data_IF_390437333562
#
_entry.id   IF_390437333562
#
_cell.length_a   1.000
_cell.length_b   1.000
_cell.length_c   1.000
_cell.angle_alpha   90.00
_cell.angle_beta   90.00
_cell.angle_gamma   90.00
#
_symmetry.space_group_name_H-M   'P 1'
#
loop_
_entity.id
_entity.type
_entity.pdbx_description
1 polymer ?
#
# COMPACT_ATOMS: atom_id res chain seq x y z
N UNK A 1 8.79 19.09 14.47
CA UNK A 1 9.46 18.32 13.58
C UNK A 1 8.84 19.24 12.20
N UNK A 2 10.05 20.14 12.03
CA UNK A 2 9.41 20.46 10.57
C UNK A 2 8.91 19.64 9.63
N UNK A 3 7.64 20.27 8.61
CA UNK A 3 7.05 19.27 7.63
C UNK A 3 8.30 19.42 6.44
N UNK A 4 8.13 18.73 5.75
CA UNK A 4 9.30 18.29 4.60
C UNK A 4 8.83 18.83 3.32
N UNK A 5 10.28 19.61 3.23
CA UNK A 5 9.79 20.36 1.92
C UNK A 5 9.02 20.40 0.43
N UNK A 6 8.56 20.99 0.06
CA UNK A 6 7.89 20.43 -1.21
C UNK A 6 8.56 20.13 -2.06
N UNK A 7 8.18 19.43 -3.07
CA UNK A 7 8.73 18.81 -4.54
C UNK A 7 9.20 20.08 -5.32
N UNK A 8 10.47 19.95 -6.13
CA UNK A 8 10.45 21.18 -6.82
C UNK A 8 9.07 21.97 -7.98
N UNK A 9 8.78 20.77 -8.69
CA UNK A 9 7.19 20.94 -9.51
C UNK A 9 6.29 21.86 -8.61
N UNK A 10 6.29 21.37 -7.75
CA UNK A 10 5.54 22.43 -6.70
C UNK A 10 5.42 23.33 -6.44
N UNK A 11 6.83 23.94 -5.95
CA UNK A 11 7.87 24.89 -5.60
C UNK A 11 7.52 25.95 -7.23
N UNK A 12 7.83 25.36 -8.15
CA UNK A 12 7.74 26.05 -9.46
C UNK A 12 7.07 26.65 -10.13
N UNK A 13 5.95 25.88 -9.89
CA UNK A 13 4.40 25.80 -10.42
C UNK A 13 3.99 27.47 -9.11
N UNK A 14 3.85 27.09 -8.28
CA UNK A 14 3.51 27.96 -6.97
C UNK A 14 3.70 29.35 -7.34
N UNK A 15 5.08 30.14 -7.71
CA UNK A 15 5.60 31.18 -8.33
C UNK A 15 5.50 32.05 -6.75
N UNK A 16 5.64 31.54 -5.61
CA UNK A 16 5.34 32.12 -4.68
C UNK A 16 6.75 31.10 -3.39
N UNK A 17 7.57 31.39 -4.26
CA UNK A 17 9.11 30.78 -3.77
C UNK A 17 9.54 31.72 -3.26
N UNK A 18 9.73 31.94 -1.81
CA UNK A 18 10.76 32.53 -1.11
C UNK A 18 12.29 32.08 -1.99
N UNK A 19 13.00 31.01 -2.67
CA UNK A 19 13.92 30.55 -3.02
C UNK A 19 14.70 31.24 -4.20
N UNK A 20 15.41 31.03 -4.09
CA UNK A 20 17.10 31.73 -5.09
C UNK A 20 16.70 30.74 -6.30
N UNK A 21 16.88 31.72 -7.35
CA UNK A 21 16.82 30.70 -8.77
C UNK A 21 17.77 29.40 -8.60
N UNK A 22 19.22 29.76 -7.94
CA UNK A 22 19.92 28.58 -7.27
C UNK A 22 19.91 27.61 -6.46
N UNK A 23 18.94 27.91 -5.56
CA UNK A 23 18.33 27.45 -4.54
C UNK A 23 17.82 26.28 -5.31
N UNK A 24 16.49 26.52 -5.79
CA UNK A 24 15.65 26.14 -6.73
C UNK A 24 16.36 25.09 -7.83
N UNK A 25 17.37 25.42 -8.31
CA UNK A 25 17.96 24.36 -9.16
C UNK A 25 18.89 23.63 -8.70
N UNK A 26 19.81 23.69 -7.22
CA UNK A 26 20.19 22.75 -6.33
C UNK A 26 18.76 21.57 -5.75
N UNK A 27 18.01 22.19 -5.95
CA UNK A 27 16.66 21.09 -5.06
C UNK A 27 16.58 20.33 -6.29
N UNK A 28 16.48 20.51 -7.92
CA UNK A 28 16.00 19.95 -8.93
C UNK A 28 17.21 18.86 -9.21
N UNK A 29 18.19 19.20 -8.89
CA UNK A 29 19.53 18.42 -9.42
C UNK A 29 19.79 17.33 -7.79
N UNK A 30 19.25 17.71 -7.07
CA UNK A 30 19.02 16.77 -5.60
C UNK A 30 17.90 16.42 -5.91
N UNK A 31 16.74 16.35 -6.30
CA UNK A 31 15.66 15.11 -6.77
C UNK A 31 15.98 14.07 -7.67
N UNK A 32 16.35 14.60 -8.65
CA UNK A 32 16.88 13.82 -9.87
C UNK A 32 18.11 12.61 -9.12
N UNK A 33 18.81 13.29 -8.22
CA UNK A 33 20.09 12.32 -7.62
C UNK A 33 19.46 11.21 -6.87
N UNK A 34 18.29 11.05 -6.28
CA UNK A 34 17.52 10.41 -5.84
C UNK A 34 17.19 9.24 -6.52
N UNK A 35 17.00 9.46 -8.09
CA UNK A 35 16.44 8.24 -8.72
C UNK A 35 17.82 7.65 -9.16
N UNK A 36 17.68 6.20 -9.43
CA UNK A 36 18.75 5.39 -9.95
C UNK A 36 18.70 4.87 -11.38
N UNK A 37 17.56 5.94 -11.64
CA UNK A 37 17.39 5.24 -13.28
C UNK A 37 17.38 3.99 -14.04
N UNK A 38 17.45 3.12 -13.19
CA UNK A 38 17.26 1.53 -13.56
C UNK A 38 15.84 1.00 -12.82
N UNK A 39 15.30 0.60 -13.96
CA UNK A 39 13.73 0.01 -13.85
C UNK A 39 13.74 -1.30 -12.26
N UNK A 40 12.78 -1.47 -11.88
CA UNK A 40 13.20 -1.83 -11.13
C UNK A 40 12.72 -3.65 -11.17
N UNK A 41 13.24 -4.39 -10.65
CA UNK A 41 13.31 -5.64 -11.08
C UNK A 41 12.50 -6.56 -9.97
N UNK A 42 12.29 -7.84 -10.29
CA UNK A 42 11.97 -8.85 -9.63
C UNK A 42 12.28 -9.98 -8.67
N UNK A 43 12.55 -9.96 -7.55
CA UNK A 43 13.07 -11.00 -6.31
C UNK A 43 12.56 -12.13 -6.68
N UNK A 44 13.60 -13.46 -6.40
CA UNK A 44 13.35 -14.39 -6.76
C UNK A 44 12.22 -15.08 -6.34
N UNK A 45 12.38 -14.45 -4.29
CA UNK A 45 11.31 -15.39 -3.68
C UNK A 45 9.99 -14.82 -4.40
N UNK A 46 9.79 -13.87 -5.13
CA UNK A 46 8.51 -13.09 -5.44
C UNK A 46 7.84 -14.02 -7.02
N UNK A 47 8.89 -14.14 -7.34
CA UNK A 47 8.91 -14.64 -8.75
C UNK A 47 8.30 -16.40 -8.52
N UNK A 48 8.66 -17.59 -7.49
CA UNK A 48 8.37 -18.74 -7.09
C UNK A 48 7.08 -18.63 -6.40
N UNK A 49 6.57 -17.46 -6.18
CA UNK A 49 4.85 -16.98 -5.46
C UNK A 49 3.82 -16.28 -6.74
N UNK A 50 3.13 -17.58 -7.10
CA UNK A 50 2.34 -17.18 -8.37
C UNK A 50 1.68 -15.81 -7.98
N UNK A 51 0.85 -15.74 -6.50
CA UNK A 51 0.29 -14.35 -6.02
C UNK A 51 1.15 -13.45 -6.37
N UNK A 52 2.25 -13.29 -5.62
CA UNK A 52 3.22 -12.28 -5.39
C UNK A 52 3.55 -11.82 -7.11
N UNK A 53 3.84 -12.85 -7.93
CA UNK A 53 4.87 -12.65 -9.61
C UNK A 53 3.53 -11.91 -10.36
N UNK A 54 1.87 -12.39 -10.07
CA UNK A 54 1.33 -11.86 -10.95
C UNK A 54 1.06 -10.08 -10.31
N UNK A 55 0.93 -9.93 -8.78
CA UNK A 55 1.25 -8.56 -8.35
C UNK A 55 2.21 -7.69 -8.97
N UNK A 56 3.89 -8.04 -8.19
CA UNK A 56 4.62 -7.38 -8.99
C UNK A 56 4.53 -7.03 -10.64
N UNK A 57 3.67 -7.90 -11.31
CA UNK A 57 4.18 -7.49 -12.48
C UNK A 57 2.74 -6.56 -13.19
N UNK A 58 1.84 -6.18 -12.12
CA UNK A 58 0.20 -5.24 -12.19
C UNK A 58 1.31 -4.01 -11.86
N UNK A 59 1.70 -3.97 -10.48
CA UNK A 59 2.65 -2.93 -10.10
C UNK A 59 3.74 -2.36 -10.78
N UNK A 60 4.48 -3.40 -11.07
CA UNK A 60 5.71 -2.90 -12.53
C UNK A 60 4.83 -2.10 -14.03
N UNK A 61 4.05 -2.38 -14.09
CA UNK A 61 3.23 -1.81 -15.33
C UNK A 61 2.58 -0.53 -15.15
N UNK A 62 1.87 -0.45 -13.60
CA UNK A 62 1.46 0.85 -13.63
C UNK A 62 2.71 1.80 -13.07
N UNK A 63 3.92 1.53 -12.49
CA UNK A 63 4.94 2.44 -12.25
C UNK A 63 5.56 2.81 -13.50
N UNK A 64 5.64 1.82 -14.62
CA UNK A 64 6.10 2.13 -15.84
C UNK A 64 5.23 3.50 -16.39
N UNK A 65 3.93 3.46 -16.55
CA UNK A 65 2.73 4.17 -16.85
C UNK A 65 2.86 5.87 -16.19
N UNK A 66 3.21 5.94 -15.09
CA UNK A 66 3.52 6.75 -14.09
C UNK A 66 4.81 7.51 -14.03
N UNK A 67 5.86 7.21 -14.60
CA UNK A 67 7.34 6.84 -14.60
C UNK A 67 7.52 7.33 -13.34
N UNK A 68 7.34 6.42 -12.36
CA UNK A 68 8.11 5.89 -11.33
C UNK A 68 8.73 4.19 -11.01
N UNK A 69 9.07 4.00 -12.06
CA UNK A 69 9.38 2.39 -12.31
C UNK A 69 11.18 2.65 -12.43
N UNK A 70 11.01 3.02 -10.35
CA UNK A 70 12.66 3.05 -10.49
C UNK A 70 13.26 1.87 -9.45
N UNK A 71 14.69 1.52 -9.50
CA UNK A 71 14.58 -0.03 -8.68
C UNK A 71 15.38 0.78 -7.05
N UNK A 72 15.35 2.28 -6.70
CA UNK A 72 15.22 2.51 -5.44
C UNK A 72 13.94 2.03 -4.57
N UNK A 73 13.02 1.59 -5.41
CA UNK A 73 12.08 1.19 -4.61
C UNK A 73 11.54 -0.12 -5.06
N UNK A 74 12.60 -1.11 -5.23
CA UNK A 74 12.60 -2.25 -5.66
C UNK A 74 12.12 -3.26 -4.12
N UNK A 75 12.91 -2.97 -3.46
CA UNK A 75 12.80 -3.78 -2.36
C UNK A 75 11.47 -3.74 -1.52
N UNK A 76 10.72 -2.39 -1.27
CA UNK A 76 9.54 -2.03 -0.54
C UNK A 76 8.22 -2.74 -1.71
N UNK A 77 8.84 -2.95 -3.47
CA UNK A 77 7.86 -3.64 -3.69
C UNK A 77 7.72 -4.46 -4.08
N UNK A 78 8.70 -5.61 -3.71
CA UNK A 78 8.85 -6.93 -3.75
C UNK A 78 8.14 -7.09 -2.14
N UNK A 79 8.85 -6.39 -1.45
CA UNK A 79 8.17 -7.02 0.41
C UNK A 79 6.13 -6.89 -0.15
N UNK A 80 5.88 -5.54 -0.60
CA UNK A 80 4.28 -5.60 -1.09
C UNK A 80 3.62 -6.81 -2.00
N UNK A 81 4.28 -7.09 -2.12
CA UNK A 81 4.16 -8.27 -3.31
C UNK A 81 3.83 -9.28 -2.44
N UNK A 82 4.92 -10.04 -1.73
CA UNK A 82 5.04 -11.05 -0.47
C UNK A 82 4.03 -11.35 -0.07
N UNK A 83 3.69 -9.82 0.68
CA UNK A 83 2.76 -9.52 1.88
C UNK A 83 1.59 -9.33 1.23
N UNK A 84 0.95 -8.99 -0.02
CA UNK A 84 -0.19 -9.13 -0.18
C UNK A 84 -0.61 -11.02 -0.65
N UNK A 85 0.67 -11.22 -1.09
CA UNK A 85 0.05 -13.00 -1.44
C UNK A 85 0.17 -13.59 0.01
N UNK A 86 0.91 -13.54 0.74
CA UNK A 86 0.40 -13.74 2.58
C UNK A 86 -0.87 -13.49 3.20
N UNK A 87 -1.56 -12.16 2.69
CA UNK A 87 -2.95 -11.72 2.71
C UNK A 87 -4.06 -13.01 2.11
N UNK A 88 -3.39 -12.92 1.11
CA UNK A 88 -4.52 -14.19 0.36
C UNK A 88 -4.42 -15.39 0.84
N UNK A 89 -3.44 -15.64 1.11
CA UNK A 89 -3.52 -17.00 1.73
C UNK A 89 -3.67 -17.05 3.34
N UNK A 90 -3.54 -15.90 4.13
CA UNK A 90 -4.52 -16.17 5.28
C UNK A 90 -5.91 -15.94 5.10
N UNK A 91 -6.47 -15.28 4.89
CA UNK A 91 -7.54 -14.96 4.17
C UNK A 91 -8.46 -16.22 3.28
N UNK A 92 -7.92 -17.28 2.93
CA UNK A 92 -8.36 -18.70 2.38
C UNK A 92 -8.39 -19.51 4.05
N UNK A 93 -7.26 -19.40 4.78
CA UNK A 93 -6.75 -19.84 5.75
C UNK A 93 -8.32 -20.03 6.74
N UNK A 94 -8.40 -18.67 6.56
CA UNK A 94 -9.40 -18.04 7.55
C UNK A 94 -10.70 -18.46 6.91
N UNK A 95 -11.56 -18.40 5.78
CA UNK A 95 -12.26 -19.09 5.11
C UNK A 95 -12.30 -20.59 5.65
N UNK A 96 -11.30 -21.63 5.59
CA UNK A 96 -11.50 -22.92 5.62
C UNK A 96 -11.84 -22.97 7.32
N UNK A 97 -10.89 -22.44 8.05
CA UNK A 97 -11.74 -22.71 9.44
C UNK A 97 -13.00 -22.03 9.96
N UNK A 98 -13.27 -21.65 9.04
CA UNK A 98 -14.64 -20.96 9.45
C UNK A 98 -16.07 -22.43 8.97
N UNK A 99 -15.50 -22.89 7.83
CA UNK A 99 -16.11 -24.40 7.27
C UNK A 99 -15.92 -25.17 8.24
N UNK A 100 -14.62 -25.37 8.54
CA UNK A 100 -14.23 -26.44 9.85
C UNK A 100 -15.39 -26.46 11.41
N UNK A 101 -15.34 -24.91 11.59
CA UNK A 101 -16.35 -24.76 12.90
C UNK A 101 -17.94 -25.23 12.02
N UNK A 102 -18.23 -24.87 11.18
CA UNK A 102 -19.74 -25.17 10.65
C UNK A 102 -20.10 -26.57 10.40
N UNK A 103 -19.01 -27.39 10.18
CA UNK A 103 -19.09 -29.20 9.27
C UNK A 103 -18.65 -29.69 11.32
N UNK A 104 -17.87 -29.24 11.73
CA UNK A 104 -17.67 -29.67 13.89
C UNK A 104 -19.24 -29.27 14.41
N UNK A 105 -19.93 -27.80 14.23
CA UNK A 105 -21.44 -27.84 15.12
C UNK A 105 -21.80 -28.46 14.80
N UNK A 106 -22.47 -28.61 13.33
CA UNK A 106 -23.06 -29.90 12.63
C UNK A 106 -23.38 -31.33 13.17
N UNK A 107 -22.21 -31.83 12.64
CA UNK A 107 -21.38 -33.06 13.21
C UNK A 107 -21.68 -33.54 14.30
N UNK A 108 -21.71 -32.62 15.61
CA UNK A 108 -21.52 -32.96 17.54
C UNK A 108 -22.71 -33.52 17.34
N UNK A 109 -23.74 -32.97 17.07
CA UNK A 109 -25.12 -33.71 17.82
C UNK A 109 -25.05 -35.57 17.45
N UNK A 110 -24.97 -35.65 16.81
CA UNK A 110 -24.50 -37.38 16.42
C UNK A 110 -23.57 -38.24 17.20
N UNK A 111 -22.07 -37.23 17.74
CA UNK A 111 -21.60 -37.90 18.45
C UNK A 111 -21.48 -37.85 19.50
N UNK A 112 -22.65 -36.95 20.32
CA UNK A 112 -23.00 -36.89 21.15
C UNK A 112 -24.34 -37.94 21.75
N UNK A 113 -24.59 -37.99 21.29
CA UNK A 113 -25.77 -39.32 21.15
C UNK A 113 -25.52 -40.73 21.18
N UNK A 114 -23.96 -40.71 20.89
CA UNK A 114 -23.01 -42.06 20.68
C UNK A 114 -22.38 -41.97 21.83
N UNK A 115 -22.08 -41.25 22.62
CA UNK A 115 -20.92 -40.95 23.75
C UNK A 115 -19.75 -40.52 23.62
N UNK A 116 -19.20 -40.51 22.06
CA UNK A 116 -17.72 -40.24 21.80
C UNK A 116 -17.81 -39.01 21.62
N UNK A 117 -18.36 -37.86 22.09
CA UNK A 117 -18.21 -36.66 22.46
C UNK A 117 -18.96 -35.93 23.70
N UNK A 118 -18.90 -35.65 24.60
CA UNK A 118 -18.96 -34.82 26.03
C UNK A 118 -19.52 -33.55 25.64
N UNK A 119 -20.41 -32.73 26.17
CA UNK A 119 -20.96 -31.57 26.05
C UNK A 119 -19.97 -30.59 26.43
N UNK A 120 -19.17 -30.96 27.54
CA UNK A 120 -18.05 -30.21 28.24
C UNK A 120 -16.92 -30.16 27.17
N UNK A 121 -16.52 -31.63 26.46
CA UNK A 121 -15.65 -31.24 25.17
C UNK A 121 -16.43 -30.58 24.01
N UNK A 122 -17.06 -30.34 23.75
CA UNK A 122 -17.99 -29.96 22.85
C UNK A 122 -17.75 -28.42 22.68
N UNK A 123 -18.06 -27.91 23.85
CA UNK A 123 -17.33 -26.10 24.01
C UNK A 123 -16.20 -26.27 24.04
N UNK A 124 -15.52 -27.12 24.89
CA UNK A 124 -13.99 -26.44 24.61
C UNK A 124 -13.20 -26.36 23.46
N UNK A 125 -13.76 -27.42 22.63
CA UNK A 125 -13.25 -27.64 21.11
C UNK A 125 -13.75 -26.40 20.35
N UNK A 126 -15.21 -25.89 20.35
CA UNK A 126 -16.22 -25.04 19.93
C UNK A 126 -15.04 -23.71 20.34
N UNK A 127 -14.86 -23.49 21.48
CA UNK A 127 -14.38 -21.89 22.26
C UNK A 127 -12.72 -21.96 21.50
N UNK A 128 -11.75 -23.24 21.00
CA UNK A 128 -10.41 -23.07 20.86
C UNK A 128 -10.84 -23.01 19.20
N UNK A 129 -11.50 -23.29 18.89
CA UNK A 129 -11.64 -23.31 17.15
C UNK A 129 -11.91 -21.54 16.97
N UNK A 130 -12.82 -21.11 17.51
CA UNK A 130 -13.28 -19.65 17.51
C UNK A 130 -12.01 -18.77 17.84
N UNK A 131 -11.36 -19.16 19.19
CA UNK A 131 -10.36 -18.56 19.23
C UNK A 131 -9.49 -18.48 18.26
N UNK A 132 -8.75 -19.62 17.55
CA UNK A 132 -8.00 -19.69 16.12
C UNK A 132 -8.31 -18.96 15.47
N UNK A 133 -9.20 -18.80 14.72
CA UNK A 133 -10.54 -17.87 13.85
C UNK A 133 -9.98 -16.59 14.37
N UNK A 134 -10.66 -16.10 15.16
CA UNK A 134 -9.79 -14.82 15.52
C UNK A 134 -8.57 -14.31 15.19
N UNK A 135 -7.76 -15.15 15.98
CA UNK A 135 -6.29 -15.18 15.84
C UNK A 135 -5.75 -14.73 14.22
N UNK A 136 -6.31 -15.72 13.47
CA UNK A 136 -6.00 -16.04 11.76
C UNK A 136 -6.74 -14.42 11.55
N UNK A 137 -7.67 -13.85 11.89
CA UNK A 137 -8.37 -12.75 11.31
C UNK A 137 -7.11 -11.53 11.72
N UNK A 138 -6.63 -11.95 13.36
CA UNK A 138 -5.91 -10.23 13.52
C UNK A 138 -4.86 -9.75 12.62
N UNK A 139 -4.15 -11.52 12.25
CA UNK A 139 -3.07 -11.51 11.26
C UNK A 139 -3.19 -11.48 9.99
N UNK A 140 -4.54 -11.52 9.45
CA UNK A 140 -4.92 -10.72 8.04
C UNK A 140 -5.39 -9.20 8.40
N UNK A 141 -5.61 -8.55 9.57
CA UNK A 141 -5.75 -7.42 9.43
C UNK A 141 -4.68 -6.39 9.76
N UNK A 142 -3.34 -7.31 10.48
CA UNK A 142 -1.68 -7.01 10.69
C UNK A 142 -1.12 -6.66 9.35
N UNK A 143 -1.66 -7.48 8.60
CA UNK A 143 -0.93 -7.70 6.52
C UNK A 143 -1.52 -6.47 6.13
N UNK A 144 -3.21 -6.35 5.96
CA UNK A 144 -4.09 -5.55 5.51
C UNK A 144 -3.13 -3.80 6.27
N UNK A 145 -2.79 -3.92 7.19
CA UNK A 145 -2.22 -2.41 7.69
C UNK A 145 -1.18 -2.26 7.60
N UNK A 146 0.01 -3.02 7.39
CA UNK A 146 1.01 -3.08 5.97
C UNK A 146 1.02 -2.81 5.01
N UNK A 147 0.47 -3.50 3.69
CA UNK A 147 0.21 -2.79 2.82
C UNK A 147 -0.31 -1.71 2.57
N UNK A 148 -1.37 -1.11 3.70
CA UNK A 148 -1.88 0.25 3.50
C UNK A 148 -0.61 1.42 3.53
N UNK A 149 -0.01 0.74 5.05
CA UNK A 149 1.26 1.51 5.18
C UNK A 149 2.44 2.24 3.46
N UNK A 150 2.65 0.97 3.53
CA UNK A 150 3.61 0.98 1.82
C UNK A 150 2.62 1.46 1.36
N UNK A 151 1.22 1.44 0.85
CA UNK A 151 0.82 2.04 -0.10
C UNK A 151 1.03 3.49 -0.05
N UNK A 152 0.46 4.33 1.23
CA UNK A 152 0.57 5.81 1.39
C UNK A 152 1.64 6.38 1.03
N UNK A 153 2.62 5.91 1.22
CA UNK A 153 4.23 6.14 0.98
C UNK A 153 4.64 5.90 -0.56
N UNK A 154 3.97 5.18 -1.34
CA UNK A 154 4.94 4.94 -2.60
C UNK A 154 3.50 5.04 -3.92
N UNK A 155 3.31 6.31 -3.22
CA UNK A 155 1.82 6.82 -4.10
C UNK A 155 0.80 5.55 -5.08
N UNK A 156 0.86 4.99 -4.41
CA UNK A 156 -0.27 3.95 -4.16
C UNK A 156 -1.66 4.33 -4.18
N UNK A 157 -1.90 5.27 -2.93
CA UNK A 157 -3.19 6.08 -2.80
C UNK A 157 -3.63 7.13 -3.55
N UNK A 158 -4.50 7.52 -3.74
CA UNK A 158 -5.19 8.76 -4.06
C UNK A 158 -4.27 9.91 -3.19
N UNK A 159 -4.50 9.73 -2.42
CA UNK A 159 -3.69 11.48 -1.39
C UNK A 159 -2.43 11.11 -1.66
N UNK A 160 -1.68 10.00 -1.49
CA UNK A 160 -0.26 10.05 -2.12
C UNK A 160 -0.32 10.67 -2.96
N UNK A 161 -0.81 10.52 -4.28
CA UNK A 161 0.09 10.98 -5.78
C UNK A 161 -0.90 12.45 -5.73
N UNK A 162 -1.78 12.96 -5.24
CA UNK A 162 -2.20 14.74 -5.05
C UNK A 162 -1.09 15.12 -4.48
N UNK A 163 -0.02 14.95 -3.47
CA UNK A 163 0.45 15.50 -3.00
C UNK A 163 1.81 15.47 -3.70
N UNK A 164 1.71 15.30 -4.95
CA UNK A 164 3.13 14.96 -6.25
C UNK A 164 2.29 16.24 -7.38
N UNK A 165 1.02 16.32 -7.35
CA UNK A 165 0.75 17.45 -8.29
C UNK A 165 0.59 19.02 -7.83
N UNK A 166 1.07 19.61 -9.05
CA UNK A 166 1.54 21.31 -8.74
C UNK A 166 -0.33 21.64 -8.44
N UNK A 167 -0.50 22.94 -7.57
CA UNK A 167 -1.60 23.55 -7.63
C UNK A 167 -1.56 23.97 -9.28
N UNK A 168 -3.40 24.49 -9.56
CA UNK A 168 -3.18 25.00 -10.58
C UNK A 168 -2.53 26.61 -10.41
N UNK A 169 -2.18 27.16 -11.60
CA UNK A 169 -1.45 28.45 -11.69
C UNK A 169 -2.77 29.29 -11.59
N UNK A 170 -2.09 30.03 -10.29
CA UNK A 170 -3.08 31.50 -10.36
C UNK A 170 -2.71 31.84 -11.51
N UNK A 171 -3.83 32.91 -11.95
CA UNK A 171 -3.68 33.86 -13.07
C UNK A 171 -2.99 34.52 -13.08
N UNK A 172 -1.79 34.59 -13.92
CA UNK A 172 -0.43 36.01 -13.68
C UNK A 172 -1.68 37.20 -13.73
N UNK A 173 -1.85 37.66 -12.43
CA UNK A 173 -2.66 39.15 -12.91
C UNK A 173 -1.39 39.91 -12.71
N UNK A 174 -0.85 40.14 -14.10
CA UNK A 174 -0.14 41.07 -14.16
C UNK A 174 -0.04 42.38 -14.01
N UNK A 175 0.04 42.72 -12.78
CA UNK A 175 -0.15 44.37 -12.47
C UNK A 175 0.19 45.48 -13.46
N UNK A 176 0.83 45.33 -13.85
CA UNK A 176 1.01 46.19 -15.44
C UNK A 176 0.30 46.55 -16.45
N UNK A 177 -0.44 45.08 -16.45
CA UNK A 177 -1.89 45.10 -17.13
C UNK A 177 -2.93 45.90 -16.99
N UNK A 178 -3.13 45.28 -15.77
CA UNK A 178 -4.29 46.11 -14.88
C UNK A 178 -3.63 47.77 -15.03
N UNK A 179 -2.55 47.88 -14.58
CA UNK A 179 -2.18 49.35 -14.38
C UNK A 179 -2.32 50.54 -15.98
N UNK A 180 -2.28 49.27 -16.83
CA UNK A 180 -1.89 50.26 -18.17
C UNK A 180 -3.85 50.16 -18.51
N UNK A 181 -4.67 49.24 -18.29
CA UNK A 181 -5.95 49.19 -18.49
C UNK A 181 -6.90 50.12 -17.98
N UNK A 182 -6.46 51.01 -16.26
CA UNK A 182 -7.13 51.61 -15.81
C UNK A 182 -6.59 53.14 -15.92
N UNK A 183 -6.11 53.46 -16.96
CA UNK A 183 -5.43 54.69 -17.43
C UNK A 183 -6.13 54.98 -18.45
#
# INVERSE_FOLDING_TARGET
MSRPSKPYAVISSENKAHRTKRELKQREEGEKALISGVALKEHDNVKKNLIAHKEFKRLSDIFKRIEKNDAVYEGVINRYCLIFAECMEFEEKREKFYQQICDFEENSGAAMEKGELTQGEYYKIQMQMQKTLIDIDKQVQTKRKMLLDIEKENVMTIAAALRSIPKKEEPKNNALLKALNDG
#
